data_IF_080580698291
#
_entry.id   IF_080580698291
#
_cell.length_a   1.000
_cell.length_b   1.000
_cell.length_c   1.000
_cell.angle_alpha   90.00
_cell.angle_beta   90.00
_cell.angle_gamma   90.00
#
_symmetry.space_group_name_H-M   'P 1'
#
loop_
_entity.id
_entity.type
_entity.pdbx_description
1 polymer ?
#
# COMPACT_ATOMS: atom_id res chain seq x y z
N UNK A 1 -20.26 -12.71 -13.84
CA UNK A 1 -19.39 -12.29 -14.00
C UNK A 1 -18.50 -11.57 -13.57
N UNK A 2 -18.37 -10.03 -13.29
CA UNK A 2 -17.81 -8.96 -12.43
C UNK A 2 -17.46 -9.10 -11.64
N UNK A 3 -18.16 -9.81 -10.51
CA UNK A 3 -17.89 -10.02 -9.13
C UNK A 3 -16.91 -11.38 -8.47
N UNK A 4 -17.29 -12.34 -9.80
CA UNK A 4 -16.12 -13.79 -9.91
C UNK A 4 -14.69 -13.05 -9.94
N UNK A 5 -14.48 -12.41 -11.43
CA UNK A 5 -13.25 -11.72 -12.16
C UNK A 5 -12.91 -11.19 -10.03
N UNK A 6 -13.64 -10.28 -9.88
CA UNK A 6 -12.92 -9.63 -7.85
C UNK A 6 -12.34 -10.63 -7.27
N UNK A 7 -13.13 -12.10 -7.27
CA UNK A 7 -12.31 -12.90 -6.06
C UNK A 7 -11.14 -13.79 -6.35
N UNK A 8 -10.85 -13.36 -7.87
CA UNK A 8 -9.52 -13.83 -8.12
C UNK A 8 -8.45 -12.66 -8.13
N UNK A 9 -8.82 -11.46 -8.72
CA UNK A 9 -7.89 -10.15 -8.84
C UNK A 9 -7.70 -9.64 -7.42
N UNK A 10 -8.37 -9.78 -6.77
CA UNK A 10 -8.32 -9.16 -5.20
C UNK A 10 -6.79 -9.53 -4.17
N UNK A 11 -7.13 -11.13 -4.15
CA UNK A 11 -5.93 -11.93 -3.69
C UNK A 11 -4.62 -11.60 -4.06
N UNK A 12 -4.64 -11.64 -5.61
CA UNK A 12 -3.59 -11.13 -6.43
C UNK A 12 -2.78 -9.77 -6.47
N UNK A 13 -4.08 -8.45 -6.38
CA UNK A 13 -3.39 -7.17 -6.05
C UNK A 13 -3.22 -7.02 -4.94
N UNK A 14 -3.54 -8.32 -3.39
CA UNK A 14 -2.62 -8.03 -2.45
C UNK A 14 -1.75 -8.57 -1.82
N UNK A 15 -1.39 -9.17 -2.96
CA UNK A 15 -0.07 -10.09 -2.80
C UNK A 15 1.44 -9.22 -3.38
N UNK A 16 0.66 -8.34 -4.73
CA UNK A 16 1.55 -7.58 -5.37
C UNK A 16 2.07 -6.16 -4.60
N UNK A 17 0.42 -6.07 -3.76
CA UNK A 17 0.64 -4.55 -2.74
C UNK A 17 1.77 -5.27 -1.60
N UNK A 18 1.61 -5.86 -1.01
CA UNK A 18 2.64 -6.75 0.02
C UNK A 18 3.93 -6.39 -0.70
N UNK A 19 4.25 -7.18 -1.79
CA UNK A 19 5.73 -7.46 -1.99
C UNK A 19 6.38 -6.18 -2.85
N UNK A 20 5.57 -5.22 -2.74
CA UNK A 20 5.88 -3.79 -3.31
C UNK A 20 6.29 -2.99 -2.27
N UNK A 21 5.02 -2.87 -1.30
CA UNK A 21 5.46 -2.15 -0.03
C UNK A 21 6.43 -2.62 0.24
N UNK A 22 6.83 -3.82 0.72
CA UNK A 22 7.86 -4.65 1.62
C UNK A 22 9.20 -3.79 0.99
N UNK A 23 9.66 -3.87 -0.20
CA UNK A 23 10.48 -4.03 -0.96
C UNK A 23 11.16 -2.15 -0.87
N UNK A 24 9.86 -1.45 -0.81
CA UNK A 24 10.36 0.01 -1.07
C UNK A 24 11.06 0.29 0.46
N UNK A 25 9.85 -0.24 1.41
CA UNK A 25 9.83 0.28 2.78
C UNK A 25 11.40 -0.37 3.22
N UNK A 26 11.82 -1.89 2.71
CA UNK A 26 13.11 -2.27 3.21
C UNK A 26 14.27 -1.78 2.88
N UNK A 27 14.02 -1.05 1.32
CA UNK A 27 15.21 -0.58 0.63
C UNK A 27 15.56 1.17 1.60
N UNK A 28 14.24 1.84 1.83
CA UNK A 28 14.13 2.95 2.25
C UNK A 28 14.74 3.27 3.99
N UNK A 29 14.31 1.90 4.62
CA UNK A 29 14.62 1.88 6.14
C UNK A 29 16.39 1.12 6.02
N UNK A 30 16.49 1.06 5.09
CA UNK A 30 18.01 0.45 5.06
C UNK A 30 18.60 1.78 4.52
N UNK A 31 18.49 2.53 3.75
CA UNK A 31 19.18 3.77 3.55
C UNK A 31 18.81 5.26 4.78
N UNK A 32 18.12 4.95 5.79
CA UNK A 32 17.84 5.86 6.91
C UNK A 32 18.55 4.74 8.30
N UNK A 33 19.40 3.92 7.88
CA UNK A 33 20.27 3.01 8.93
C UNK A 33 19.92 1.89 9.50
N UNK A 34 18.64 1.53 9.39
CA UNK A 34 17.70 0.37 9.94
C UNK A 34 18.35 -0.93 9.98
N UNK A 35 18.54 -1.37 10.62
CA UNK A 35 19.06 -3.02 10.90
C UNK A 35 18.59 -4.03 9.97
N UNK A 36 17.21 -4.26 9.84
CA UNK A 36 16.32 -5.37 9.51
C UNK A 36 16.84 -6.03 8.35
N UNK A 37 16.61 -7.69 8.18
CA UNK A 37 16.92 -8.20 7.06
C UNK A 37 15.23 -8.37 6.28
N UNK A 38 15.64 -8.56 5.13
CA UNK A 38 14.24 -8.70 4.08
C UNK A 38 13.57 -9.59 4.65
N UNK A 39 13.89 -10.55 4.39
CA UNK A 39 13.08 -11.10 5.29
C UNK A 39 12.14 -11.13 6.51
N UNK A 40 12.69 -10.19 7.35
CA UNK A 40 12.25 -9.70 8.83
C UNK A 40 10.87 -8.43 8.09
N UNK A 41 11.47 -7.91 7.56
CA UNK A 41 10.78 -6.99 6.78
C UNK A 41 9.23 -7.81 6.22
N UNK A 42 9.69 -8.29 4.89
CA UNK A 42 8.92 -9.02 4.64
C UNK A 42 7.56 -9.52 5.36
N UNK A 43 7.70 -10.80 6.35
CA UNK A 43 7.12 -11.22 7.03
C UNK A 43 6.31 -10.08 8.15
N UNK A 44 6.95 -9.09 8.60
CA UNK A 44 6.44 -7.96 9.54
C UNK A 44 5.73 -6.75 8.83
N UNK A 45 5.90 -6.70 7.53
CA UNK A 45 5.00 -5.91 6.67
C UNK A 45 3.65 -6.91 5.44
N UNK A 46 3.86 -8.23 6.13
CA UNK A 46 2.52 -8.93 5.63
C UNK A 46 1.27 -8.53 6.37
N UNK A 47 1.28 -8.39 7.51
CA UNK A 47 0.41 -7.99 8.31
C UNK A 47 -0.29 -6.87 8.15
N UNK A 48 -0.03 -6.12 6.92
CA UNK A 48 -0.56 -4.97 6.00
C UNK A 48 -1.99 -5.58 5.54
N UNK A 49 -2.14 -6.39 4.88
CA UNK A 49 -3.20 -7.38 4.17
C UNK A 49 -4.22 -7.69 5.03
N UNK A 50 -3.87 -7.46 6.70
CA UNK A 50 -4.84 -8.07 7.47
C UNK A 50 -6.31 -7.29 7.52
N UNK A 51 -6.39 -6.22 7.49
CA UNK A 51 -7.30 -5.66 7.28
C UNK A 51 -8.34 -5.99 6.32
N UNK A 52 -7.59 -5.97 5.16
CA UNK A 52 -8.88 -6.55 4.26
C UNK A 52 -9.95 -7.88 4.85
N UNK A 53 -9.71 -8.39 5.52
CA UNK A 53 -11.03 -9.45 6.33
C UNK A 53 -11.89 -8.78 6.67
N UNK A 54 -12.11 -7.62 6.80
CA UNK A 54 -12.77 -6.52 6.96
C UNK A 54 -13.88 -6.66 6.10
N UNK A 55 -13.60 -6.44 4.77
CA UNK A 55 -14.29 -6.86 3.24
C UNK A 55 -15.47 -8.06 3.52
N UNK A 56 -15.35 -9.38 3.86
CA UNK A 56 -15.86 -10.25 4.39
C UNK A 56 -17.42 -9.71 4.84
N UNK A 57 -17.22 -8.37 5.48
CA UNK A 57 -18.91 -8.19 6.39
C UNK A 57 -19.27 -7.42 5.36
N UNK A 58 -19.27 -6.85 4.30
CA UNK A 58 -20.29 -6.82 3.04
C UNK A 58 -20.93 -7.80 2.40
N UNK A 59 -20.92 -9.05 2.89
CA UNK A 59 -21.75 -10.31 2.77
C UNK A 59 -22.92 -10.05 3.17
N UNK A 60 -22.93 -9.15 4.25
CA UNK A 60 -24.05 -8.14 4.85
C UNK A 60 -25.00 -7.59 4.36
N UNK A 61 -26.18 -7.61 3.73
CA UNK A 61 -26.87 -6.04 3.10
C UNK A 61 -26.60 -5.35 3.92
N UNK A 62 -26.53 -4.06 3.43
CA UNK A 62 -26.07 -2.56 4.25
C UNK A 62 -24.90 -2.53 5.07
N UNK A 63 -24.06 -3.54 5.06
CA UNK A 63 -22.83 -3.33 5.63
C UNK A 63 -21.54 -2.81 4.76
N UNK A 64 -21.23 -1.70 4.78
CA UNK A 64 -20.07 -1.01 4.18
C UNK A 64 -18.80 -0.95 4.99
N UNK A 65 -17.85 -1.48 4.56
CA UNK A 65 -16.43 -1.13 4.84
C UNK A 65 -15.87 -0.13 4.39
N UNK A 66 -15.06 1.14 4.93
CA UNK A 66 -14.08 2.22 4.86
C UNK A 66 -13.06 1.85 3.92
N UNK A 67 -12.71 2.57 2.71
CA UNK A 67 -11.53 2.03 1.92
C UNK A 67 -10.33 3.04 3.43
N UNK A 68 -10.53 4.20 3.88
CA UNK A 68 -9.75 4.90 4.63
C UNK A 68 -9.56 4.13 5.56
N UNK A 69 -10.33 3.07 6.35
CA UNK A 69 -10.30 2.76 7.15
C UNK A 69 -8.91 1.57 7.28
N UNK A 70 -9.26 0.95 6.15
CA UNK A 70 -8.11 -0.27 5.55
C UNK A 70 -7.05 0.34 5.40
N UNK A 71 -7.22 1.73 4.58
CA UNK A 71 -5.52 2.38 4.32
C UNK A 71 -4.97 2.84 5.46
N UNK A 72 -5.42 3.82 6.81
CA UNK A 72 -5.09 4.41 7.95
C UNK A 72 -4.61 3.04 8.81
N UNK A 73 -5.23 1.71 8.62
CA UNK A 73 -4.90 0.74 9.33
C UNK A 73 -3.98 0.11 8.86
N UNK A 74 -3.80 0.10 7.60
CA UNK A 74 -2.53 -1.11 6.57
C UNK A 74 -1.63 0.21 6.67
N UNK A 75 -1.35 1.59 6.81
CA UNK A 75 -0.42 2.15 7.28
C UNK A 75 0.17 2.43 8.37
N UNK A 76 -0.63 2.20 9.90
CA UNK A 76 -0.05 2.46 11.10
C UNK A 76 0.38 0.56 11.32
N UNK A 77 0.27 -0.36 10.27
CA UNK A 77 0.73 -1.63 10.31
C UNK A 77 2.06 -1.63 10.07
N UNK A 78 1.82 -0.87 8.82
CA UNK A 78 2.91 -0.58 8.06
C UNK A 78 4.30 0.26 8.73
N UNK A 79 3.71 1.31 9.70
CA UNK A 79 4.93 2.21 10.16
C UNK A 79 5.35 1.14 11.45
N UNK A 80 4.58 0.49 12.11
CA UNK A 80 4.78 -0.50 13.25
C UNK A 80 5.94 -1.53 12.83
N UNK A 81 5.36 -2.19 11.66
CA UNK A 81 6.86 -3.45 11.15
C UNK A 81 7.90 -2.55 10.78
N UNK A 82 7.91 -1.35 9.93
CA UNK A 82 9.20 -0.67 10.03
C UNK A 82 9.62 -0.70 11.17
N UNK A 83 9.16 0.24 12.30
CA UNK A 83 9.57 0.35 13.64
C UNK A 83 10.27 -0.85 14.12
N UNK A 84 9.96 -2.09 14.37
CA UNK A 84 9.86 -3.30 14.94
C UNK A 84 11.38 -4.10 13.99
N UNK A 85 11.10 -4.10 13.05
CA UNK A 85 12.38 -5.13 11.71
C UNK A 85 13.51 -4.06 11.72
N UNK A 86 13.36 -2.93 11.66
CA UNK A 86 14.60 -2.44 11.02
C UNK A 86 15.08 -1.55 12.77
N UNK A 87 14.46 -1.61 13.70
CA UNK A 87 15.18 -0.43 15.26
C UNK A 87 15.15 1.11 14.82
N UNK A 88 14.30 1.17 13.94
CA UNK A 88 14.09 2.49 13.57
C UNK A 88 13.69 3.35 14.41
N UNK A 89 13.69 4.65 14.83
CA UNK A 89 12.95 6.06 15.92
C UNK A 89 11.71 6.08 15.14
N UNK A 90 10.83 6.18 15.68
CA UNK A 90 9.45 6.15 15.78
C UNK A 90 9.58 7.74 14.60
N UNK A 91 9.91 8.97 14.56
CA UNK A 91 9.89 9.73 13.38
C UNK A 91 10.74 9.23 12.17
N UNK A 92 11.76 8.18 12.16
CA UNK A 92 12.18 7.90 11.03
C UNK A 92 11.22 7.03 10.18
N UNK A 93 10.90 5.55 11.29
CA UNK A 93 9.95 4.54 10.76
C UNK A 93 8.45 5.40 9.97
N UNK A 94 8.17 6.37 10.74
CA UNK A 94 6.78 7.27 10.04
C UNK A 94 6.97 7.54 8.64
N UNK A 95 7.81 8.46 8.22
CA UNK A 95 8.65 8.94 7.16
C UNK A 95 8.47 7.65 6.26
N UNK A 96 9.22 6.62 6.31
CA UNK A 96 9.61 5.71 5.60
C UNK A 96 8.28 4.60 5.40
N UNK A 97 7.23 4.55 6.50
CA UNK A 97 6.05 4.03 6.35
C UNK A 97 5.17 4.88 5.24
N UNK A 98 5.24 6.08 5.12
CA UNK A 98 4.54 6.75 3.80
C UNK A 98 4.93 6.87 2.74
N UNK A 99 6.40 6.22 2.34
CA UNK A 99 6.45 6.48 0.81
C UNK A 99 6.13 5.40 -0.24
N UNK A 100 5.37 4.29 0.22
CA UNK A 100 4.42 3.43 -0.87
C UNK A 100 3.54 4.50 -1.30
N UNK A 101 2.75 5.13 -0.59
CA UNK A 101 1.63 5.75 -0.46
C UNK A 101 1.99 7.44 -1.17
N UNK A 102 2.96 8.06 -0.61
CA UNK A 102 3.68 9.47 -1.77
C UNK A 102 4.36 8.36 -2.63
N UNK A 103 4.88 7.56 -2.94
CA UNK A 103 4.73 7.40 -4.36
C UNK A 103 3.31 6.55 -5.08
N UNK A 104 2.47 6.31 -4.44
CA UNK A 104 1.61 5.84 -5.22
C UNK A 104 0.49 7.12 -5.54
N UNK A 105 0.65 8.18 -4.73
CA UNK A 105 0.20 9.79 -5.18
C UNK A 105 1.30 10.53 -5.90
N UNK A 106 2.25 10.29 -6.32
CA UNK A 106 3.30 10.71 -7.21
C UNK A 106 2.50 9.93 -8.61
N UNK A 107 2.43 8.91 -8.39
CA UNK A 107 2.35 8.38 -9.98
C UNK A 107 1.24 8.74 -10.35
N UNK A 108 -0.16 8.43 -9.52
CA UNK A 108 -1.30 8.49 -9.63
C UNK A 108 -1.22 10.55 -10.40
N UNK A 109 -0.96 11.26 -9.70
CA UNK A 109 -0.30 12.87 -10.59
C UNK A 109 0.38 13.02 -11.71
N UNK A 110 1.09 12.34 -12.12
CA UNK A 110 2.07 12.34 -13.54
C UNK A 110 0.83 11.47 -14.21
N UNK A 111 -0.21 10.19 -13.88
CA UNK A 111 -0.64 9.42 -14.92
C UNK A 111 -1.79 10.55 -15.15
N UNK A 112 -2.57 11.68 -14.23
CA UNK A 112 -3.33 12.15 -14.49
C UNK A 112 -3.39 13.48 -15.72
N UNK A 113 -2.04 13.49 -15.55
CA UNK A 113 -1.15 14.84 -16.03
C UNK A 113 -1.02 14.54 -17.15
N UNK A 114 -0.27 13.16 -17.61
CA UNK A 114 -0.31 13.02 -18.83
C UNK A 114 -1.33 12.39 -19.72
N UNK A 115 -2.72 11.88 -19.05
CA UNK A 115 -3.81 11.06 -19.44
C UNK A 115 -4.77 13.03 -20.02
N UNK A 116 -4.25 13.88 -19.07
CA UNK A 116 -5.20 15.05 -19.34
C UNK A 116 -4.57 15.79 -20.42
N UNK A 117 -3.01 15.79 -20.64
CA UNK A 117 -1.99 16.37 -21.55
C UNK A 117 -2.72 15.43 -23.45
N UNK A 118 -2.24 14.01 -23.52
CA UNK A 118 -2.60 13.26 -24.43
C UNK A 118 -4.47 13.73 -24.92
N UNK A 119 -5.00 14.13 -24.12
CA UNK A 119 -6.70 14.08 -24.33
C UNK A 119 -6.96 15.70 -24.65
N UNK A 120 -5.59 17.00 -24.50
CA UNK A 120 -5.79 17.96 -25.01
C UNK A 120 -5.29 18.16 -26.32
N UNK A 121 -3.92 17.22 -26.64
CA UNK A 121 -3.39 17.44 -27.78
C UNK A 121 -4.48 16.50 -28.69
N UNK A 122 -5.02 15.62 -28.77
CA UNK A 122 -5.34 14.72 -29.29
C UNK A 122 -6.73 15.20 -29.33
N UNK A 123 -7.58 15.88 -29.24
CA UNK A 123 -8.96 16.43 -29.25
C UNK A 123 -8.86 17.87 -29.40
N UNK A 124 -7.60 18.29 -30.48
CA UNK A 124 -7.71 19.59 -30.98
C UNK A 124 -7.65 19.59 -32.39
N UNK A 125 -8.37 18.54 -32.97
CA UNK A 125 -8.57 18.32 -34.38
C UNK A 125 -10.09 18.28 -34.52
#
# INVERSE_FOLDING_TARGET
WARLFGLIITPLGLILQWVVASLLVFGVARAFGGRGTLNQTMGAVALIVAPQVLLLWQIIPFVAVSGLLLAVWGLLILYRAVEVAHDLPWKRAAVVALIPYLLLLLLLVVGVTLAALTLWIGGGA
#
